data_IF_229627238376
#
_entry.id   IF_229627238376
#
_cell.length_a   1.000
_cell.length_b   1.000
_cell.length_c   1.000
_cell.angle_alpha   90.00
_cell.angle_beta   90.00
_cell.angle_gamma   90.00
#
_symmetry.space_group_name_H-M   'P 1'
#
loop_
_entity.id
_entity.type
_entity.pdbx_description
1 polymer ?
#
# COMPACT_ATOMS: atom_id res chain seq x y z
N UNK A 1 14.42 -3.53 35.56
CA UNK A 1 14.95 -2.20 34.28
C UNK A 1 14.71 -2.55 33.14
N UNK A 2 13.71 -1.48 32.89
CA UNK A 2 12.73 -1.52 31.65
C UNK A 2 14.01 -0.57 30.94
N UNK A 3 14.35 -1.75 29.31
CA UNK A 3 14.98 -0.56 28.46
C UNK A 3 13.74 -0.31 27.31
N UNK A 4 13.14 0.84 27.51
CA UNK A 4 12.31 1.42 26.08
C UNK A 4 13.47 1.76 25.14
N UNK A 5 12.89 1.04 23.51
CA UNK A 5 13.21 1.51 22.71
C UNK A 5 12.54 2.30 22.09
N UNK A 6 12.37 3.46 22.54
CA UNK A 6 11.61 4.40 21.62
C UNK A 6 12.64 4.83 19.98
N UNK A 7 11.94 4.20 19.02
CA UNK A 7 12.50 4.34 17.55
C UNK A 7 11.75 5.48 17.25
N UNK A 8 11.94 7.09 17.66
CA UNK A 8 11.56 7.94 17.63
C UNK A 8 12.56 8.98 16.56
N UNK A 9 12.40 8.18 15.62
CA UNK A 9 13.88 8.64 14.29
C UNK A 9 12.62 9.65 13.65
N UNK A 10 13.41 10.57 14.34
CA UNK A 10 13.37 12.42 13.84
C UNK A 10 13.68 12.24 12.69
N UNK A 11 13.01 12.17 11.31
CA UNK A 11 13.81 12.82 10.08
C UNK A 11 14.00 14.32 10.30
N UNK A 12 15.72 14.44 10.51
CA UNK A 12 15.92 15.91 10.96
C UNK A 12 15.97 16.76 9.30
N UNK A 13 15.23 17.23 8.79
CA UNK A 13 15.73 18.01 8.54
C UNK A 13 16.97 18.42 7.51
N UNK A 14 16.86 17.94 6.55
CA UNK A 14 18.04 17.62 5.85
C UNK A 14 18.04 19.26 5.14
N UNK A 15 19.40 20.39 5.47
CA UNK A 15 19.24 21.63 4.39
C UNK A 15 19.35 20.76 3.16
N UNK A 16 18.69 21.41 2.47
CA UNK A 16 18.41 20.92 0.90
C UNK A 16 19.11 22.30 0.33
N UNK A 17 20.55 21.85 0.17
CA UNK A 17 21.36 23.35 -0.30
C UNK A 17 20.76 22.92 -2.12
N UNK A 18 20.27 23.87 -2.50
CA UNK A 18 19.72 23.61 -3.71
C UNK A 18 20.64 24.55 -4.53
N UNK A 19 21.08 22.62 -5.12
CA UNK A 19 22.05 22.66 -6.55
C UNK A 19 20.99 23.68 -7.55
N UNK A 20 21.77 24.75 -7.77
CA UNK A 20 21.08 25.81 -9.19
C UNK A 20 21.55 24.85 -10.29
N UNK A 21 21.51 23.59 -10.60
CA UNK A 21 21.38 22.77 -11.61
C UNK A 21 20.26 23.41 -13.08
N UNK A 22 20.66 23.28 -14.13
CA UNK A 22 19.71 23.29 -14.94
C UNK A 22 18.82 22.46 -14.86
N UNK A 23 17.31 22.81 -14.75
CA UNK A 23 16.38 21.32 -14.99
C UNK A 23 16.57 20.57 -15.93
N UNK A 24 16.35 19.24 -15.40
CA UNK A 24 16.37 17.89 -16.48
C UNK A 24 15.84 18.17 -17.62
N UNK A 25 15.93 17.75 -19.27
CA UNK A 25 15.13 17.93 -19.91
C UNK A 25 14.15 17.10 -20.20
N UNK A 26 13.87 16.53 -19.52
CA UNK A 26 13.09 15.24 -19.68
C UNK A 26 12.98 14.39 -18.16
N UNK A 27 11.81 13.42 -18.12
CA UNK A 27 11.72 12.90 -17.12
C UNK A 27 12.54 12.20 -15.56
N UNK A 28 12.75 12.80 -15.08
CA UNK A 28 13.56 12.33 -13.66
C UNK A 28 13.31 12.06 -12.40
N UNK A 29 13.82 10.84 -11.71
CA UNK A 29 13.39 11.04 -10.35
C UNK A 29 14.59 11.42 -9.63
N UNK A 30 14.82 12.50 -8.28
CA UNK A 30 15.41 12.77 -7.20
C UNK A 30 16.01 11.76 -6.60
N UNK A 31 16.86 12.55 -5.58
CA UNK A 31 17.32 12.15 -4.47
C UNK A 31 16.52 11.94 -3.12
N UNK A 32 15.02 12.09 -2.94
CA UNK A 32 14.25 12.46 -2.11
C UNK A 32 13.58 10.72 -2.08
N UNK A 33 13.82 10.06 -3.15
CA UNK A 33 13.00 8.97 -3.38
C UNK A 33 12.98 7.78 -2.02
N UNK A 34 11.68 7.26 -1.75
CA UNK A 34 11.87 6.19 -0.28
C UNK A 34 12.53 4.87 -0.86
N UNK A 35 12.20 4.63 -2.04
CA UNK A 35 12.52 3.15 -2.24
C UNK A 35 11.14 2.31 -1.95
N UNK A 36 10.35 2.88 -2.23
CA UNK A 36 8.35 2.58 -2.07
C UNK A 36 7.84 1.69 -3.00
N UNK A 37 8.70 1.50 -4.27
CA UNK A 37 8.53 0.91 -5.59
C UNK A 37 6.98 1.23 -6.21
N UNK A 38 6.15 2.24 -5.41
CA UNK A 38 4.65 2.60 -6.26
C UNK A 38 5.37 2.80 -7.49
N UNK A 39 6.56 4.22 -7.78
CA UNK A 39 6.57 4.76 -8.91
C UNK A 39 6.73 2.98 -10.46
N UNK A 40 7.83 2.40 -9.89
CA UNK A 40 8.07 1.28 -10.75
C UNK A 40 7.11 0.39 -10.79
N UNK A 41 5.84 0.02 -9.84
CA UNK A 41 4.62 -0.30 -10.52
C UNK A 41 3.78 0.06 -10.99
N UNK A 42 3.91 1.84 -11.15
CA UNK A 42 3.01 2.44 -12.31
C UNK A 42 3.28 3.03 -13.62
N UNK A 43 4.80 2.83 -13.58
CA UNK A 43 5.04 3.30 -14.80
C UNK A 43 6.43 1.89 -15.16
N UNK A 44 5.55 0.67 -15.47
CA UNK A 44 6.71 -0.31 -15.46
C UNK A 44 7.99 -0.06 -16.68
N UNK A 45 8.93 -0.43 -16.81
CA UNK A 45 9.76 -0.43 -18.09
C UNK A 45 10.10 1.28 -18.73
N UNK A 46 9.68 1.84 -17.73
CA UNK A 46 9.99 3.22 -17.90
C UNK A 46 10.92 3.83 -16.97
N UNK A 47 10.37 3.41 -15.23
CA UNK A 47 11.11 3.76 -13.97
C UNK A 47 11.69 2.32 -13.86
N UNK A 48 12.71 2.47 -13.12
CA UNK A 48 13.48 1.35 -12.90
C UNK A 48 14.00 1.18 -11.29
N UNK A 49 15.16 0.20 -10.96
CA UNK A 49 16.08 0.60 -10.24
C UNK A 49 17.51 1.52 -10.32
N UNK A 50 17.97 2.55 -9.87
CA UNK A 50 19.32 2.94 -9.90
C UNK A 50 20.46 1.95 -9.73
N UNK A 51 21.03 1.92 -10.66
CA UNK A 51 22.06 0.30 -10.40
C UNK A 51 23.01 1.23 -8.83
N UNK A 52 23.81 -0.19 -8.07
CA UNK A 52 24.53 0.30 -7.04
C UNK A 52 24.14 1.45 -5.90
N UNK A 53 22.86 1.47 -5.56
CA UNK A 53 22.22 2.03 -4.83
C UNK A 53 21.80 1.04 -3.59
N UNK A 54 22.17 1.21 -2.23
CA UNK A 54 21.83 0.89 -1.13
C UNK A 54 20.01 -0.05 -1.08
N UNK A 55 19.91 -0.42 -0.31
CA UNK A 55 18.46 -1.69 -0.69
C UNK A 55 18.00 -2.43 -1.71
N UNK A 56 18.68 -2.62 -2.69
CA UNK A 56 18.48 -2.69 -4.19
C UNK A 56 18.06 -1.25 -5.36
N UNK A 57 18.03 -0.43 -4.56
CA UNK A 57 18.78 0.94 -5.44
C UNK A 57 17.35 1.92 -5.53
N UNK A 58 17.47 3.31 -5.51
CA UNK A 58 16.53 3.93 -6.10
C UNK A 58 16.11 4.02 -7.35
N UNK A 59 14.72 4.69 -7.45
CA UNK A 59 13.93 4.51 -8.52
C UNK A 59 15.21 5.37 -9.44
N UNK A 60 14.91 4.78 -10.57
CA UNK A 60 15.19 6.20 -11.73
C UNK A 60 14.71 5.78 -12.70
N UNK A 61 14.76 6.96 -14.13
CA UNK A 61 13.76 6.70 -15.10
C UNK A 61 15.16 6.15 -16.25
N UNK A 62 14.59 4.99 -16.77
CA UNK A 62 15.33 4.06 -17.10
C UNK A 62 15.06 4.12 -18.89
N UNK A 63 13.71 4.62 -18.92
CA UNK A 63 13.65 5.09 -20.27
C UNK A 63 13.08 6.31 -20.33
N UNK A 64 12.56 6.75 -21.53
CA UNK A 64 12.01 8.41 -21.25
C UNK A 64 9.98 8.13 -22.74
N UNK A 65 9.44 8.47 -21.58
CA UNK A 65 8.04 7.98 -22.16
C UNK A 65 7.84 8.55 -24.25
N UNK A 66 7.16 7.93 -24.81
CA UNK A 66 7.04 8.05 -26.31
C UNK A 66 6.53 8.01 -26.89
N UNK A 67 4.98 7.48 -25.88
CA UNK A 67 3.80 7.48 -26.15
C UNK A 67 2.96 8.40 -25.13
N UNK A 68 1.86 9.09 -26.12
CA UNK A 68 0.59 9.71 -25.24
C UNK A 68 0.41 8.61 -23.69
N UNK A 69 0.34 6.97 -23.99
CA UNK A 69 -0.18 6.25 -22.49
C UNK A 69 1.28 6.25 -22.28
N UNK A 70 2.75 6.21 -22.27
CA UNK A 70 3.33 6.03 -21.36
C UNK A 70 3.51 7.69 -20.38
N UNK A 71 3.19 8.80 -21.31
CA UNK A 71 3.62 10.29 -20.50
C UNK A 71 2.37 9.69 -19.24
N UNK A 72 1.16 9.36 -20.01
CA UNK A 72 -0.08 8.91 -18.63
C UNK A 72 0.75 8.45 -17.61
N UNK A 73 1.06 7.36 -17.75
CA UNK A 73 1.66 6.19 -17.06
C UNK A 73 2.52 6.82 -15.98
N UNK A 74 3.65 7.96 -16.56
CA UNK A 74 4.30 8.73 -15.96
C UNK A 74 4.08 9.73 -14.84
N UNK A 75 2.71 9.84 -15.49
CA UNK A 75 2.11 10.98 -14.33
C UNK A 75 1.18 10.34 -13.58
N UNK A 76 0.64 8.93 -13.81
CA UNK A 76 0.25 8.47 -12.20
C UNK A 76 1.51 7.92 -11.57
N UNK A 77 2.67 8.00 -11.98
CA UNK A 77 3.75 7.41 -10.75
C UNK A 77 3.96 8.93 -10.30
N UNK A 78 3.83 10.09 -10.82
CA UNK A 78 4.08 11.43 -10.43
C UNK A 78 3.39 11.74 -9.52
N UNK A 79 2.66 11.20 -9.44
CA UNK A 79 1.13 11.95 -8.36
C UNK A 79 1.32 10.95 -7.22
N UNK A 80 1.29 9.43 -7.52
CA UNK A 80 1.33 8.85 -6.52
C UNK A 80 2.59 8.73 -5.87
N UNK A 81 3.80 9.15 -6.55
CA UNK A 81 5.06 9.29 -5.33
C UNK A 81 4.77 10.28 -4.36
N UNK A 82 4.91 9.51 -3.04
CA UNK A 82 4.79 10.00 -1.63
C UNK A 82 6.20 11.08 -1.58
N UNK A 83 6.98 11.09 -2.06
CA UNK A 83 7.98 12.41 -2.01
C UNK A 83 7.58 12.81 -2.90
N UNK A 84 7.42 12.91 -3.81
CA UNK A 84 6.97 14.07 -5.59
C UNK A 84 8.30 13.75 -5.94
N UNK A 85 9.09 12.76 -5.95
CA UNK A 85 10.50 12.49 -6.24
C UNK A 85 10.54 12.68 -7.93
N UNK A 86 9.88 12.10 -8.52
CA UNK A 86 9.11 12.11 -9.78
C UNK A 86 8.85 13.23 -10.57
N UNK A 87 9.16 13.71 -11.51
CA UNK A 87 9.02 15.10 -12.44
C UNK A 87 9.36 14.68 -13.74
N UNK A 88 7.96 15.45 -13.73
CA UNK A 88 7.69 15.72 -15.16
C UNK A 88 9.11 16.75 -15.87
N UNK A 89 9.14 17.07 -17.50
CA UNK A 89 10.61 17.59 -18.05
C UNK A 89 10.20 19.07 -17.54
N UNK A 90 11.64 19.72 -17.36
CA UNK A 90 11.85 21.16 -16.74
C UNK A 90 10.35 21.50 -15.45
N UNK A 91 10.25 20.17 -14.85
CA UNK A 91 8.93 20.72 -13.93
C UNK A 91 7.85 20.90 -14.44
N UNK A 92 7.52 21.17 -15.39
CA UNK A 92 6.05 21.11 -15.89
C UNK A 92 5.16 20.87 -15.69
N UNK A 93 4.72 20.73 -14.79
CA UNK A 93 3.33 20.27 -14.31
C UNK A 93 2.16 20.17 -15.28
N UNK A 94 1.55 19.61 -15.92
CA UNK A 94 0.03 19.73 -16.45
C UNK A 94 -1.19 19.90 -14.92
N UNK A 95 -1.72 20.68 -14.93
CA UNK A 95 -2.99 20.66 -14.05
C UNK A 95 -3.96 19.65 -14.24
N UNK A 96 -4.57 18.96 -15.35
CA UNK A 96 -5.15 18.25 -15.38
C UNK A 96 -4.43 16.56 -15.59
N UNK A 97 -3.46 16.79 -15.41
CA UNK A 97 -2.68 15.27 -15.30
C UNK A 97 -2.95 14.63 -14.09
N UNK A 98 -3.29 14.80 -13.01
CA UNK A 98 -3.74 13.72 -11.90
C UNK A 98 -4.79 12.66 -12.09
N UNK A 99 -4.79 11.69 -12.49
CA UNK A 99 -5.85 11.01 -12.51
C UNK A 99 -6.82 10.37 -11.68
N UNK A 100 -6.16 10.32 -10.23
CA UNK A 100 -6.61 9.89 -8.78
C UNK A 100 -8.02 10.33 -8.48
N UNK A 101 -8.82 9.77 -7.78
CA UNK A 101 -8.62 8.21 -7.67
C UNK A 101 -8.73 7.74 -9.05
N UNK A 102 -8.29 6.74 -9.13
CA UNK A 102 -8.64 6.13 -10.77
C UNK A 102 -9.08 4.16 -10.26
N UNK A 103 -10.08 3.87 -11.20
CA UNK A 103 -10.34 2.52 -11.00
C UNK A 103 -9.73 1.32 -11.37
N UNK A 104 -9.47 0.30 -10.88
CA UNK A 104 -8.73 -0.38 -10.97
C UNK A 104 -9.28 -1.73 -11.80
N UNK A 105 -10.81 -1.82 -11.65
CA UNK A 105 -11.60 -2.85 -12.06
C UNK A 105 -12.38 -2.43 -12.83
N UNK A 106 -13.54 -3.02 -14.25
CA UNK A 106 -14.26 -2.26 -15.31
C UNK A 106 -15.25 -1.82 -14.40
N UNK A 107 -15.82 -2.77 -13.57
CA UNK A 107 -16.54 -1.93 -13.05
C UNK A 107 -16.52 -0.39 -12.12
N UNK A 108 -15.82 -0.49 -11.54
CA UNK A 108 -14.97 0.64 -11.04
C UNK A 108 -15.58 0.52 -9.52
N UNK A 109 -15.21 -0.76 -8.95
CA UNK A 109 -15.57 -1.24 -7.63
C UNK A 109 -14.61 -0.65 -6.57
N UNK A 110 -13.63 -0.82 -7.37
CA UNK A 110 -12.32 -0.47 -6.27
C UNK A 110 -11.32 1.09 -7.62
N UNK A 111 -10.98 1.54 -5.96
CA UNK A 111 -10.39 3.19 -6.77
C UNK A 111 -9.27 3.01 -6.21
N UNK A 112 -7.82 3.21 -7.07
CA UNK A 112 -6.94 3.41 -6.66
C UNK A 112 -6.80 4.49 -5.89
N UNK A 113 -6.37 5.43 -4.64
CA UNK A 113 -6.13 6.65 -4.36
C UNK A 113 -4.86 7.10 -4.69
N UNK A 114 -4.01 6.59 -5.04
CA UNK A 114 -3.06 7.84 -5.42
C UNK A 114 -2.64 8.39 -4.31
N UNK A 115 -1.82 9.81 -4.62
CA UNK A 115 -0.69 10.50 -3.34
C UNK A 115 -0.40 9.77 -2.01
N UNK A 116 0.29 8.70 -2.18
CA UNK A 116 1.01 7.73 -0.93
C UNK A 116 1.75 8.60 -0.26
N UNK A 117 1.71 8.39 1.05
CA UNK A 117 1.92 9.73 2.16
C UNK A 117 3.69 8.18 2.08
N UNK A 118 4.55 9.69 2.84
CA UNK A 118 5.76 9.02 3.05
C UNK A 118 5.62 8.62 4.65
N UNK A 119 4.87 9.23 5.58
CA UNK A 119 4.39 8.40 6.97
C UNK A 119 3.69 7.05 6.85
N UNK A 120 3.26 6.32 5.97
CA UNK A 120 2.94 5.39 5.23
C UNK A 120 3.72 4.35 4.79
N UNK A 121 5.44 4.97 4.76
CA UNK A 121 6.05 4.20 3.70
C UNK A 121 5.91 4.23 1.96
N UNK A 122 4.92 5.26 2.17
CA UNK A 122 4.64 4.91 0.29
C UNK A 122 3.80 3.88 0.27
N UNK A 123 2.87 3.77 1.85
CA UNK A 123 1.99 2.31 1.04
C UNK A 123 0.68 2.93 0.07
N UNK A 124 0.43 2.00 -0.82
CA UNK A 124 -1.11 2.59 -1.65
C UNK A 124 -2.29 2.38 -0.61
N UNK A 125 -3.18 2.78 -0.90
CA UNK A 125 -4.73 2.94 -0.19
C UNK A 125 -5.99 2.65 -1.39
N UNK A 126 -6.80 2.45 -1.25
CA UNK A 126 -8.00 2.01 -1.66
C UNK A 126 -9.07 2.92 -1.51
N UNK A 127 -10.21 3.10 -2.81
CA UNK A 127 -11.61 3.00 -2.16
C UNK A 127 -12.29 1.68 -2.69
N UNK A 128 -12.93 1.04 -1.66
CA UNK A 128 -13.94 0.43 -2.18
C UNK A 128 -15.41 0.76 -1.96
N UNK A 129 -16.53 0.78 -3.24
CA UNK A 129 -17.44 1.80 -3.90
C UNK A 129 -18.50 0.35 -3.03
N UNK A 130 -19.53 1.07 -2.73
CA UNK A 130 -20.74 -0.45 -2.92
C UNK A 130 -21.84 0.23 -3.18
N UNK A 131 -22.56 -0.85 -3.46
CA UNK A 131 -24.22 -0.79 -4.42
C UNK A 131 -25.05 0.25 -3.51
N UNK A 132 -25.04 0.49 -2.71
CA UNK A 132 -25.73 1.66 -2.17
C UNK A 132 -25.28 3.45 -2.01
N UNK A 133 -24.42 3.47 -3.12
CA UNK A 133 -23.68 4.66 -2.89
C UNK A 133 -22.72 5.03 -2.03
N UNK A 134 -22.44 4.22 -1.20
CA UNK A 134 -20.99 4.65 0.19
C UNK A 134 -20.04 3.83 -0.35
N UNK A 135 -18.94 4.35 0.46
CA UNK A 135 -17.53 3.55 0.07
C UNK A 135 -17.00 3.63 1.16
N UNK A 136 -15.88 2.69 1.56
CA UNK A 136 -14.95 2.25 2.49
C UNK A 136 -12.96 2.83 1.61
N UNK A 137 -12.76 3.39 2.70
CA UNK A 137 -11.41 3.85 2.61
C UNK A 137 -10.66 2.77 3.14
N UNK A 138 -9.87 1.96 2.45
CA UNK A 138 -8.38 0.80 2.82
C UNK A 138 -7.15 1.31 3.08
N UNK A 139 -6.74 1.65 4.15
CA UNK A 139 -5.52 2.40 4.20
C UNK A 139 -5.66 4.16 3.95
N UNK A 140 -4.33 4.80 4.06
CA UNK A 140 -4.62 6.07 3.93
C UNK A 140 -3.85 6.68 3.09
N UNK A 141 -3.90 7.71 2.07
CA UNK A 141 -3.14 8.46 1.04
C UNK A 141 -2.48 9.54 1.87
N UNK A 142 -1.73 10.39 1.12
CA UNK A 142 -1.48 11.62 2.07
C UNK A 142 -2.45 12.90 2.25
N UNK A 143 -2.96 13.14 3.64
CA UNK A 143 -3.68 13.77 3.92
C UNK A 143 -3.50 15.40 3.34
N UNK A 144 -5.16 15.65 2.21
CA UNK A 144 -5.20 17.29 2.02
C UNK A 144 -6.55 16.95 1.99
N UNK A 145 -7.43 18.27 2.65
CA UNK A 145 -9.17 18.57 2.58
C UNK A 145 -9.59 18.70 1.04
N UNK A 146 -8.34 18.80 -0.32
CA UNK A 146 -8.97 18.74 -0.88
C UNK A 146 -9.31 17.31 -1.64
N UNK A 147 -8.34 16.46 -1.38
CA UNK A 147 -8.49 15.17 -1.81
C UNK A 147 -9.38 14.33 -1.35
N UNK A 148 -9.70 14.84 0.04
CA UNK A 148 -11.01 13.95 0.76
C UNK A 148 -12.12 14.51 -0.03
N UNK A 149 -12.24 15.61 -0.57
CA UNK A 149 -13.48 16.33 -1.16
C UNK A 149 -13.63 15.70 -2.26
N UNK A 150 -12.30 14.89 -3.16
CA UNK A 150 -12.68 14.56 -4.13
C UNK A 150 -12.84 13.02 -4.48
N UNK A 151 -12.01 12.51 -2.87
CA UNK A 151 -12.36 11.23 -3.06
C UNK A 151 -13.83 10.61 -3.01
N UNK A 152 -14.53 11.52 -2.10
CA UNK A 152 -16.61 11.39 -1.80
C UNK A 152 -17.15 11.66 -3.36
N UNK A 153 -16.85 12.91 -3.81
CA UNK A 153 -16.95 12.92 -5.02
C UNK A 153 -17.09 12.19 -6.23
N UNK A 154 -15.72 11.11 -6.22
CA UNK A 154 -15.42 9.93 -7.07
C UNK A 154 -16.60 8.62 -6.54
N UNK A 155 -16.05 8.44 -5.53
CA UNK A 155 -16.33 7.13 -4.70
C UNK A 155 -18.09 7.24 -4.10
N UNK A 156 -18.20 8.00 -3.70
CA UNK A 156 -19.76 7.95 -3.10
C UNK A 156 -19.27 8.75 -1.25
N UNK A 157 -20.70 8.39 -0.41
CA UNK A 157 -19.89 9.32 1.05
C UNK A 157 -19.15 7.31 1.32
N UNK A 158 -17.98 8.12 1.82
CA UNK A 158 -17.33 7.46 2.89
C UNK A 158 -17.67 7.02 4.13
N UNK A 159 -17.99 6.24 4.45
CA UNK A 159 -18.40 5.34 6.03
C UNK A 159 -17.80 5.12 7.23
N UNK A 160 -16.55 4.20 6.41
CA UNK A 160 -15.29 3.44 7.06
C UNK A 160 -14.13 3.62 6.72
N UNK A 161 -13.05 3.78 7.85
CA UNK A 161 -11.87 3.77 7.66
C UNK A 161 -11.43 2.38 8.09
N UNK A 162 -10.56 2.15 7.52
CA UNK A 162 -10.12 0.57 7.60
C UNK A 162 -8.89 0.74 7.51
N UNK A 163 -7.84 0.18 8.57
CA UNK A 163 -6.79 0.50 8.68
C UNK A 163 -6.11 -1.24 8.90
N UNK A 164 -5.08 -1.59 7.72
CA UNK A 164 -5.06 -2.76 7.62
C UNK A 164 -3.51 -3.09 8.99
N UNK A 165 -2.85 -2.63 9.20
CA UNK A 165 -1.95 -2.57 10.55
C UNK A 165 -1.16 -1.25 10.98
N UNK A 166 -0.24 -1.12 11.90
CA UNK A 166 0.14 -0.46 12.29
C UNK A 166 1.13 0.83 11.89
N UNK A 167 1.46 0.28 10.35
CA UNK A 167 2.29 1.51 9.71
C UNK A 167 1.38 1.77 8.43
N UNK A 168 0.27 1.90 8.45
CA UNK A 168 -0.66 2.96 7.82
C UNK A 168 -1.81 3.53 8.61
N UNK A 169 -1.55 3.92 9.89
CA UNK A 169 -2.35 4.70 10.51
C UNK A 169 -2.08 6.19 10.24
N UNK A 170 -1.02 6.76 9.69
CA UNK A 170 -0.82 8.36 9.32
C UNK A 170 -1.96 9.00 8.73
N UNK A 171 -2.91 9.78 8.93
CA UNK A 171 -3.41 10.35 8.55
C UNK A 171 -5.22 10.11 8.57
N UNK A 172 -5.09 8.88 9.11
CA UNK A 172 -6.52 8.14 9.47
C UNK A 172 -7.57 8.54 10.25
N UNK A 173 -6.75 9.32 11.38
CA UNK A 173 -8.10 10.08 12.03
C UNK A 173 -8.26 11.35 11.07
N UNK A 174 -7.83 12.14 10.52
CA UNK A 174 -7.96 13.34 9.86
C UNK A 174 -9.09 12.42 8.81
N UNK A 175 -8.49 11.57 7.62
CA UNK A 175 -9.74 11.24 7.18
C UNK A 175 -10.82 10.84 7.40
N UNK A 176 -10.68 9.97 8.72
CA UNK A 176 -12.29 10.15 9.20
C UNK A 176 -13.13 10.92 9.71
N UNK A 177 -12.51 11.89 10.74
CA UNK A 177 -13.16 12.97 10.99
C UNK A 177 -13.64 14.05 9.52
N UNK A 178 -12.77 13.96 8.78
CA UNK A 178 -13.44 14.47 7.41
C UNK A 178 -14.45 14.35 6.83
N UNK A 179 -14.87 12.41 6.53
CA UNK A 179 -15.17 12.03 6.14
C UNK A 179 -16.76 11.69 6.93
N UNK A 180 -16.98 11.97 8.43
CA UNK A 180 -17.39 11.50 9.85
C UNK A 180 -17.79 10.45 9.43
N UNK A 181 -16.62 9.15 9.07
CA UNK A 181 -16.71 7.62 9.14
C UNK A 181 -16.28 7.47 10.27
N UNK A 182 -16.28 5.84 10.67
CA UNK A 182 -16.09 5.13 11.33
C UNK A 182 -14.58 4.45 11.14
N UNK A 183 -13.39 4.67 12.11
CA UNK A 183 -12.16 4.76 12.37
C UNK A 183 -11.88 3.00 12.70
N UNK A 184 -11.58 2.14 12.41
CA UNK A 184 -11.33 0.51 12.13
C UNK A 184 -9.80 0.36 12.54
N UNK A 185 -9.48 -0.32 13.51
CA UNK A 185 -7.93 -1.20 13.63
C UNK A 185 -8.18 -2.27 14.33
N UNK A 186 -7.03 -3.38 14.31
CA UNK A 186 -7.22 -4.50 15.36
C UNK A 186 -6.62 -4.05 16.53
N UNK A 187 -6.91 -4.92 17.81
CA UNK A 187 -6.63 -4.38 18.95
C UNK A 187 -4.87 -4.72 19.29
N UNK A 188 -4.31 -5.65 18.45
CA UNK A 188 -2.78 -5.61 18.27
C UNK A 188 -1.99 -5.11 17.57
N UNK A 189 -2.71 -4.01 16.83
CA UNK A 189 -1.94 -2.52 16.63
C UNK A 189 -2.24 -1.17 17.63
N UNK A 190 -3.66 -1.85 18.65
CA UNK A 190 -4.24 -0.21 18.65
C UNK A 190 -3.69 1.05 19.21
N UNK A 191 -2.66 0.66 19.92
CA UNK A 191 -1.31 1.44 20.64
C UNK A 191 -0.94 2.76 19.73
N UNK A 192 -0.66 2.25 18.33
CA UNK A 192 -0.64 2.94 16.96
C UNK A 192 -1.54 4.14 16.78
N UNK A 193 -2.94 4.03 16.77
CA UNK A 193 -4.05 4.36 16.75
C UNK A 193 -4.97 4.30 18.02
N UNK A 194 -4.47 4.81 19.15
CA UNK A 194 -5.40 4.88 20.26
C UNK A 194 -7.06 5.24 20.18
N UNK A 195 -7.54 6.24 19.40
CA UNK A 195 -8.24 7.19 19.40
C UNK A 195 -9.07 6.12 18.21
N UNK A 196 -9.36 5.42 17.35
CA UNK A 196 -9.75 4.37 16.61
C UNK A 196 -11.47 4.40 17.35
N UNK A 197 -12.47 4.68 16.52
CA UNK A 197 -13.65 4.50 17.25
C UNK A 197 -14.08 2.56 17.11
N UNK A 198 -13.71 1.98 16.41
CA UNK A 198 -13.86 0.32 16.22
C UNK A 198 -12.65 -0.10 16.43
N UNK A 199 -12.71 -1.09 17.35
CA UNK A 199 -11.56 -2.17 17.18
C UNK A 199 -11.75 -3.49 17.31
N UNK A 200 -11.37 -4.26 16.11
CA UNK A 200 -11.27 -5.27 15.94
C UNK A 200 -10.92 -6.63 16.91
N UNK A 201 -11.53 -7.15 17.52
CA UNK A 201 -10.39 -7.94 18.89
C UNK A 201 -10.43 -9.86 18.12
N UNK A 202 -9.46 -10.35 19.08
CA UNK A 202 -9.29 -11.61 18.67
C UNK A 202 -8.54 -12.20 17.09
N UNK A 203 -8.57 -13.52 17.02
CA UNK A 203 -8.70 -14.29 15.59
C UNK A 203 -9.49 -14.49 14.60
N UNK A 204 -11.27 -14.44 15.00
CA UNK A 204 -12.02 -14.34 14.37
C UNK A 204 -12.63 -13.35 13.13
N UNK A 205 -12.95 -13.97 12.34
CA UNK A 205 -13.39 -13.13 10.95
C UNK A 205 -14.41 -12.07 11.43
N UNK A 206 -14.61 -10.63 11.11
CA UNK A 206 -15.81 -9.67 11.99
C UNK A 206 -16.22 -9.04 10.09
N UNK A 207 -17.08 -9.13 10.66
CA UNK A 207 -18.26 -8.50 9.36
C UNK A 207 -18.36 -6.81 9.83
N UNK A 208 -17.51 -6.10 8.44
CA UNK A 208 -17.68 -4.77 9.02
C UNK A 208 -18.97 -4.05 8.31
N UNK A 209 -19.38 -4.48 7.17
CA UNK A 209 -20.34 -4.12 6.73
C UNK A 209 -21.04 -4.77 5.32
N UNK A 210 -21.92 -4.89 4.69
CA UNK A 210 -22.47 -6.04 3.70
C UNK A 210 -21.22 -6.84 2.84
N UNK A 211 -21.08 -7.83 2.67
CA UNK A 211 -19.65 -8.47 2.04
C UNK A 211 -18.35 -8.11 2.15
N UNK A 212 -18.51 -7.65 3.34
CA UNK A 212 -16.64 -6.74 3.89
C UNK A 212 -16.42 -7.35 5.22
N UNK A 213 -15.40 -8.13 4.85
CA UNK A 213 -15.50 -9.16 6.46
C UNK A 213 -13.53 -9.09 6.69
N UNK A 214 -13.68 -8.50 7.46
CA UNK A 214 -11.99 -8.35 8.63
C UNK A 214 -11.45 -9.44 8.81
N UNK A 215 -10.56 -10.01 8.68
CA UNK A 215 -9.85 -11.42 8.81
C UNK A 215 -8.70 -11.17 9.38
N UNK A 216 -8.76 -11.12 10.64
CA UNK A 216 -7.34 -10.67 11.79
C UNK A 216 -6.18 -12.03 11.32
N UNK A 217 -5.28 -11.33 10.84
CA UNK A 217 -4.28 -11.91 9.96
C UNK A 217 -2.80 -11.70 10.33
N UNK A 218 -2.50 -12.07 11.85
CA UNK A 218 -1.38 -11.67 12.35
C UNK A 218 0.25 -12.22 12.11
N UNK A 219 1.06 -12.15 11.81
CA UNK A 219 2.43 -12.10 11.62
C UNK A 219 3.55 -11.15 11.16
N UNK A 220 2.87 -10.06 10.06
CA UNK A 220 3.87 -8.60 10.08
C UNK A 220 3.59 -7.94 11.15
N UNK A 221 2.28 -7.76 11.59
CA UNK A 221 1.89 -7.47 12.80
C UNK A 221 1.41 -8.06 13.70
N UNK A 222 1.05 -7.71 15.40
CA UNK A 222 0.15 -8.36 15.83
C UNK A 222 -1.24 -8.39 15.65
N UNK A 223 -1.26 -6.77 14.58
CA UNK A 223 -2.71 -6.44 14.63
C UNK A 223 -3.20 -6.79 13.10
N UNK A 224 -2.62 -7.11 12.39
CA UNK A 224 -2.29 -6.84 10.88
C UNK A 224 -3.99 -8.29 10.34
N UNK A 225 -5.07 -7.02 9.23
CA UNK A 225 -6.01 -7.67 9.58
C UNK A 225 -6.11 -7.68 7.98
N UNK A 226 -6.09 -8.31 7.18
CA UNK A 226 -7.15 -8.48 6.14
C UNK A 226 -8.37 -8.04 5.96
N UNK A 227 -8.82 -7.34 4.52
CA UNK A 227 -10.01 -7.21 4.39
C UNK A 227 -10.01 -7.74 3.19
N UNK A 228 -11.38 -8.47 3.42
CA UNK A 228 -12.14 -8.77 1.78
C UNK A 228 -13.33 -8.86 1.43
N UNK A 229 -13.77 -8.17 0.29
CA UNK A 229 -15.04 -7.54 0.07
C UNK A 229 -15.42 -8.56 -1.19
N UNK A 230 -16.55 -9.01 -0.99
CA UNK A 230 -17.34 -9.49 -1.78
C UNK A 230 -16.74 -11.28 -2.58
N UNK A 231 -16.01 -11.91 -1.31
CA UNK A 231 -14.99 -12.66 -2.19
C UNK A 231 -14.11 -12.42 -3.49
N UNK A 232 -13.82 -11.15 -3.46
CA UNK A 232 -13.62 -11.11 -4.92
C UNK A 232 -12.41 -10.48 -4.34
N UNK A 233 -12.07 -8.90 -3.75
CA UNK A 233 -10.63 -8.07 -3.57
C UNK A 233 -10.57 -8.36 -1.98
N UNK A 234 -9.06 -9.12 -2.41
CA UNK A 234 -8.69 -9.07 -0.98
C UNK A 234 -7.32 -7.67 -0.72
N UNK A 235 -7.46 -7.05 0.10
CA UNK A 235 -6.61 -5.59 0.16
C UNK A 235 -6.32 -5.91 1.50
N UNK A 236 -4.68 -6.77 1.08
CA UNK A 236 -3.30 -7.52 2.34
C UNK A 236 -2.69 -6.95 3.23
N UNK A 237 -2.94 -5.62 2.90
CA UNK A 237 -1.65 -4.40 3.69
C UNK A 237 -0.42 -4.89 3.52
N UNK A 238 0.49 -5.26 4.29
CA UNK A 238 1.77 -5.63 4.06
C UNK A 238 2.22 -7.47 4.21
N UNK A 239 1.16 -7.95 4.52
CA UNK A 239 1.21 -9.39 4.67
C UNK A 239 1.46 -10.00 2.81
N UNK A 240 0.78 -9.96 2.36
CA UNK A 240 1.12 -10.67 1.14
C UNK A 240 0.87 -9.87 -0.49
N UNK A 241 1.40 -10.39 -1.14
CA UNK A 241 1.54 -9.36 -2.46
C UNK A 241 1.44 -10.13 -3.62
N UNK A 242 1.66 -10.02 -4.78
CA UNK A 242 1.79 -9.89 -6.56
C UNK A 242 3.29 -9.94 -6.42
N UNK A 243 4.47 -10.34 -6.43
CA UNK A 243 5.45 -11.13 -7.63
C UNK A 243 5.67 -10.58 -8.61
N UNK A 244 6.13 -9.65 -9.84
CA UNK A 244 6.17 -9.54 -10.98
C UNK A 244 7.24 -10.43 -11.22
N UNK A 245 8.51 -10.24 -10.58
CA UNK A 245 9.68 -11.08 -11.13
C UNK A 245 9.36 -12.44 -10.81
N UNK A 246 8.66 -12.79 -9.87
CA UNK A 246 8.27 -14.30 -9.38
C UNK A 246 7.28 -15.11 -10.02
N UNK A 247 6.52 -13.99 -10.54
CA UNK A 247 4.96 -14.50 -10.91
C UNK A 247 4.51 -15.33 -10.26
N UNK A 248 4.41 -15.31 -8.61
CA UNK A 248 3.46 -15.46 -7.45
C UNK A 248 3.26 -14.84 -6.71
N UNK A 249 2.64 -15.00 -6.14
CA UNK A 249 2.02 -14.14 -4.23
C UNK A 249 3.32 -14.46 -3.63
N UNK A 250 3.71 -13.62 -3.03
CA UNK A 250 5.05 -13.41 -2.24
C UNK A 250 5.04 -12.97 -0.80
N UNK A 251 5.62 -13.01 0.45
CA UNK A 251 5.42 -12.03 1.48
C UNK A 251 7.02 -11.08 1.74
N UNK A 252 6.71 -10.56 2.37
CA UNK A 252 7.99 -9.29 2.57
C UNK A 252 8.25 -10.05 4.27
N UNK A 253 9.16 -11.12 3.68
CA UNK A 253 9.22 -11.60 4.92
C UNK A 253 10.89 -11.24 5.68
N UNK A 254 10.80 -9.69 5.08
CA UNK A 254 12.63 -9.20 5.05
C UNK A 254 12.02 -8.23 6.19
N UNK A 255 11.18 -7.77 6.58
CA UNK A 255 9.45 -6.84 7.02
C UNK A 255 8.93 -7.20 7.93
N UNK A 256 8.78 -8.37 8.69
CA UNK A 256 8.07 -9.07 9.27
C UNK A 256 8.00 -8.48 11.62
N UNK A 257 7.38 -7.76 11.61
CA UNK A 257 7.35 -7.23 13.25
C UNK A 257 7.33 -7.83 14.05
N UNK A 258 6.34 -8.96 13.92
CA UNK A 258 5.87 -10.11 15.45
C UNK A 258 6.32 -11.32 14.78
N UNK A 259 6.20 -12.10 13.87
CA UNK A 259 6.93 -13.27 13.73
C UNK A 259 6.79 -14.00 12.09
N UNK A 260 7.22 -14.78 11.64
CA UNK A 260 7.59 -15.48 10.50
C UNK A 260 7.08 -16.66 10.84
N UNK A 261 6.67 -17.13 11.90
CA UNK A 261 5.84 -18.60 12.02
C UNK A 261 4.93 -18.24 11.81
N UNK A 262 4.41 -17.41 12.88
CA UNK A 262 2.78 -16.79 13.09
C UNK A 262 2.42 -16.05 11.64
N UNK A 263 3.20 -15.81 10.48
CA UNK A 263 2.84 -15.20 9.57
C UNK A 263 2.56 -16.52 8.66
N UNK A 264 3.41 -17.56 8.73
CA UNK A 264 3.11 -18.91 8.33
C UNK A 264 1.78 -19.67 8.05
N UNK A 265 1.56 -19.64 9.28
CA UNK A 265 0.45 -20.01 10.28
C UNK A 265 -0.76 -19.47 9.84
N UNK A 266 -0.70 -18.17 9.68
CA UNK A 266 -2.09 -17.13 9.40
C UNK A 266 -1.92 -17.44 7.65
N UNK A 267 -1.25 -17.79 6.71
CA UNK A 267 -1.44 -17.74 5.28
C UNK A 267 -1.71 -19.05 4.93
N UNK A 268 -1.60 -20.12 5.90
CA UNK A 268 -1.57 -21.72 5.89
C UNK A 268 -3.00 -21.83 5.92
N UNK A 269 -3.50 -20.90 7.00
CA UNK A 269 -5.14 -20.95 7.42
C UNK A 269 -5.84 -20.43 5.93
N UNK A 270 -5.46 -19.08 5.53
CA UNK A 270 -5.40 -17.89 4.51
C UNK A 270 -5.89 -19.13 3.29
N UNK A 271 -5.09 -20.06 2.97
CA UNK A 271 -4.77 -20.48 1.83
C UNK A 271 -6.24 -21.50 1.70
N UNK A 272 -6.42 -22.05 2.84
CA UNK A 272 -7.85 -23.08 3.29
C UNK A 272 -8.88 -22.07 3.24
N UNK A 273 -9.02 -21.33 3.84
CA UNK A 273 -10.41 -20.50 4.20
C UNK A 273 -11.23 -19.65 3.11
N UNK A 274 -9.64 -19.12 3.05
CA UNK A 274 -10.17 -17.39 2.16
C UNK A 274 -10.47 -17.53 0.40
N UNK A 275 -11.36 -17.03 -0.12
CA UNK A 275 -11.46 -17.16 -1.73
C UNK A 275 -11.24 -15.52 -1.70
N UNK A 276 -10.87 -15.00 -2.80
CA UNK A 276 -10.59 -13.73 -3.67
C UNK A 276 -9.95 -14.00 -5.03
N UNK A 277 -10.22 -12.92 -6.19
CA UNK A 277 -9.54 -13.03 -7.13
C UNK A 277 -8.60 -11.53 -7.65
N UNK A 278 -9.10 -10.76 -6.72
CA UNK A 278 -7.85 -9.70 -6.83
C UNK A 278 -6.96 -9.70 -5.57
N UNK A 279 -5.35 -9.57 -5.22
CA UNK A 279 -4.70 -9.36 -4.31
C UNK A 279 -4.37 -7.50 -4.38
N UNK A 280 -4.72 -6.72 -3.47
CA UNK A 280 -4.61 -5.47 -3.35
C UNK A 280 -3.53 -5.17 -2.36
N UNK A 281 -2.54 -4.96 -2.22
CA UNK A 281 -1.30 -4.77 -1.08
C UNK A 281 -1.30 -3.15 -1.20
N UNK A 282 -0.43 -3.26 -0.03
CA UNK A 282 -0.35 -1.65 0.99
C UNK A 282 1.34 -1.19 0.23
N UNK A 283 1.61 -2.53 -0.05
CA UNK A 283 3.54 -2.61 -0.88
C UNK A 283 3.32 -3.95 -1.69
N UNK A 284 4.30 -3.49 -3.00
CA UNK A 284 4.28 -5.08 -3.49
C UNK A 284 3.38 -4.85 -4.97
N UNK A 285 3.16 -5.51 -6.07
CA UNK A 285 2.55 -5.23 -7.18
C UNK A 285 1.06 -5.90 -6.68
N UNK A 286 0.06 -5.27 -7.28
CA UNK A 286 -1.64 -5.60 -7.16
C UNK A 286 -1.73 -6.64 -8.36
N UNK A 287 -2.31 -7.97 -8.06
CA UNK A 287 -2.80 -8.73 -9.31
C UNK A 287 -4.51 -9.31 -9.45
N UNK A 288 -4.32 -9.02 -10.45
CA UNK A 288 -6.59 -9.82 -10.56
C UNK A 288 -5.86 -11.57 -11.47
N UNK A 289 -6.80 -12.36 -10.64
CA UNK A 289 -6.79 -13.84 -11.27
C UNK A 289 -7.69 -14.45 -11.03
N UNK A 290 -8.11 -15.68 -11.67
CA UNK A 290 -9.28 -16.32 -11.37
C UNK A 290 -9.54 -17.25 -9.99
N UNK A 291 -10.21 -17.02 -9.34
CA UNK A 291 -10.28 -17.05 -7.50
C UNK A 291 -9.98 -19.07 -7.51
N UNK A 292 -10.16 -19.77 -8.38
CA UNK A 292 -9.42 -20.88 -8.48
C UNK A 292 -7.75 -20.67 -8.44
N UNK A 293 -7.50 -20.37 -9.93
CA UNK A 293 -5.93 -19.85 -9.37
C UNK A 293 -4.99 -19.11 -8.34
N UNK A 294 -5.85 -18.11 -7.96
CA UNK A 294 -5.87 -17.27 -6.80
C UNK A 294 -5.69 -18.22 -5.82
N UNK A 295 -6.19 -19.32 -5.69
CA UNK A 295 -6.20 -20.13 -4.06
C UNK A 295 -4.97 -20.69 -4.54
N UNK A 296 -4.72 -21.55 -5.75
CA UNK A 296 -3.74 -22.33 -5.98
C UNK A 296 -2.03 -21.11 -5.66
N UNK A 297 -2.17 -20.03 -5.95
CA UNK A 297 -0.98 -19.34 -5.43
C UNK A 297 -0.98 -19.11 -3.90
N UNK A 298 -1.95 -18.82 -3.39
CA UNK A 298 -2.16 -19.13 -1.75
C UNK A 298 -1.46 -20.42 -1.45
N UNK A 299 -2.33 -21.50 -1.57
CA UNK A 299 -1.32 -22.56 -1.20
C UNK A 299 -0.17 -22.79 -1.93
N UNK A 300 0.33 -22.47 -3.17
CA UNK A 300 1.82 -22.56 -3.35
C UNK A 300 2.86 -21.37 -1.67
N UNK A 301 2.30 -20.63 -1.80
CA UNK A 301 3.01 -19.43 -0.64
C UNK A 301 2.62 -19.79 0.61
N UNK A 302 1.61 -20.62 1.05
CA UNK A 302 1.97 -20.82 2.40
C UNK A 302 2.79 -22.62 2.67
N UNK A 303 3.17 -23.37 1.45
CA UNK A 303 3.96 -24.43 1.51
C UNK A 303 5.56 -23.47 1.27
N UNK A 304 5.44 -22.35 0.82
CA UNK A 304 7.09 -21.69 1.03
C UNK A 304 6.99 -21.19 2.48
N UNK A 305 6.31 -20.40 2.78
CA UNK A 305 6.38 -19.62 4.11
C UNK A 305 6.38 -20.51 5.27
N UNK A 306 6.18 -21.84 4.83
CA UNK A 306 6.73 -22.90 5.96
C UNK A 306 8.17 -22.73 6.25
N UNK A 307 8.22 -22.92 4.95
CA UNK A 307 10.31 -22.37 4.92
C UNK A 307 11.35 -21.62 5.56
N UNK A 308 10.51 -21.01 5.40
CA UNK A 308 11.17 -19.16 6.07
C UNK A 308 12.21 -19.88 7.54
N UNK A 309 12.98 -18.71 7.31
CA UNK A 309 13.91 -18.99 8.57
C UNK A 309 13.27 -18.46 9.83
N UNK A 310 13.64 -18.56 10.63
CA UNK A 310 12.59 -17.46 11.81
C UNK A 310 13.87 -16.30 12.30
N UNK A 311 15.13 -16.15 11.78
CA UNK A 311 15.96 -15.36 11.79
C UNK A 311 15.71 -14.08 11.79
N UNK A 312 16.69 -13.36 12.59
CA UNK A 312 16.47 -12.02 12.30
C UNK A 312 16.45 -11.53 10.90
N UNK A 313 15.78 -10.37 10.75
CA UNK A 313 15.45 -10.08 10.06
C UNK A 313 16.44 -8.89 8.95
N UNK A 314 17.36 -9.28 7.82
CA UNK A 314 18.05 -8.20 7.28
C UNK A 314 17.12 -7.25 6.58
N UNK A 315 17.23 -6.02 6.99
CA UNK A 315 15.83 -4.53 6.65
C UNK A 315 16.74 -4.33 5.36
N UNK A 316 18.03 -4.62 5.24
CA UNK A 316 19.30 -4.25 3.93
C UNK A 316 18.62 -4.93 2.76
N UNK A 317 18.13 -6.53 2.99
CA UNK A 317 18.15 -6.83 1.62
C UNK A 317 16.95 -6.71 1.26
N UNK A 318 16.00 -6.39 1.77
CA UNK A 318 14.41 -5.88 1.15
C UNK A 318 14.56 -5.70 -0.34
N UNK A 319 13.60 -6.20 -0.97
CA UNK A 319 13.79 -5.93 -2.71
C UNK A 319 11.83 -6.10 -2.39
N UNK A 320 10.67 -5.24 -3.17
CA UNK A 320 9.85 -5.74 -3.46
C UNK A 320 9.81 -5.51 -4.63
#
# INVERSE_FOLDING_TARGET
MSHGHGVSGVLADRDLGAAHGVAPKGWHVDDRCLNCDIARQLAPGMIGYKEGGEYGGLSTVIRQPETQADVELMYQAAHACPTRSVHPPADKWDADSDPYPKALDEDGTVLLCGHASPQNYGATSYLLRRPDGTAMMIDTPRWRPALARRYEQKAGKVTDVLITHLDHVAHARKYADAFKARLWIHEGDLHSLPDADHVIRGTDPVEIGPGVIAHPFPGHTKGTTLFIADEKFCFSGDTFFWSNSQQTLEVAHSVVYDSIRTLAESVARGAEELTFEWVLPGHGDLRHLPAGEMRERMRGLARRSATYPAEEIDYGAVRY
#
